data_IF_445596526347
#
_entry.id   IF_445596526347
#
_cell.length_a   1.000
_cell.length_b   1.000
_cell.length_c   1.000
_cell.angle_alpha   90.00
_cell.angle_beta   90.00
_cell.angle_gamma   90.00
#
_symmetry.space_group_name_H-M   'P 1'
#
loop_
_entity.id
_entity.type
_entity.pdbx_description
1 polymer ?
#
# COMPACT_ATOMS: atom_id res chain seq x y z
N UNK A 1 1.15 -9.63 -17.75
CA UNK A 1 0.98 -10.89 -16.34
C UNK A 1 0.76 -10.07 -15.41
N UNK A 2 -0.38 -10.66 -14.83
CA UNK A 2 -1.69 -9.86 -14.01
C UNK A 2 -1.44 -11.42 -13.17
N UNK A 3 -0.24 -11.45 -12.02
CA UNK A 3 0.04 -12.68 -10.92
C UNK A 3 -0.45 -12.38 -10.05
N UNK A 4 -2.30 -13.09 -10.05
CA UNK A 4 -2.92 -13.02 -8.67
C UNK A 4 -1.85 -13.09 -7.29
N UNK A 5 -1.63 -12.36 -6.64
CA UNK A 5 -1.19 -12.36 -5.05
C UNK A 5 -2.31 -13.19 -4.24
N UNK A 6 -1.93 -13.94 -3.79
CA UNK A 6 -2.66 -14.63 -2.37
C UNK A 6 -2.43 -13.30 -1.40
N UNK A 7 -3.90 -13.39 -1.04
CA UNK A 7 -4.62 -12.52 -0.24
C UNK A 7 -5.30 -13.24 0.93
N UNK A 8 -4.83 -12.68 2.39
CA UNK A 8 -5.40 -13.16 3.24
C UNK A 8 -6.54 -12.40 3.52
N UNK A 9 -7.59 -12.81 3.59
CA UNK A 9 -8.87 -12.01 4.70
C UNK A 9 -9.28 -12.48 5.33
N UNK A 10 -9.30 -11.48 6.55
CA UNK A 10 -9.70 -11.94 7.94
C UNK A 10 -11.06 -10.72 8.12
N UNK A 11 -11.77 -11.04 9.16
CA UNK A 11 -12.55 -10.52 10.05
C UNK A 11 -14.92 -11.09 9.42
N UNK A 12 -15.44 -10.65 9.57
CA UNK A 12 -16.63 -11.03 9.75
C UNK A 12 -17.61 -9.76 9.61
N UNK A 13 -19.09 -10.00 9.27
CA UNK A 13 -19.76 -8.79 8.80
C UNK A 13 -20.00 -8.05 10.19
N UNK A 14 -19.62 -8.06 11.02
CA UNK A 14 -20.09 -7.52 12.25
C UNK A 14 -18.73 -6.85 12.62
N UNK A 15 -17.69 -7.29 12.11
CA UNK A 15 -16.04 -6.61 12.66
C UNK A 15 -15.58 -5.92 11.50
N UNK A 16 -16.05 -6.24 10.30
CA UNK A 16 -15.49 -5.85 9.23
C UNK A 16 -14.29 -6.94 8.40
N UNK A 17 -14.29 -6.27 7.63
CA UNK A 17 -13.10 -7.24 6.56
C UNK A 17 -11.97 -6.67 6.32
N UNK A 18 -10.41 -7.59 6.22
CA UNK A 18 -9.67 -7.40 6.36
C UNK A 18 -8.68 -8.09 5.57
N UNK A 19 -8.15 -7.27 4.28
CA UNK A 19 -7.08 -7.95 3.34
C UNK A 19 -5.40 -7.45 3.32
N UNK A 20 -4.94 -8.47 3.19
CA UNK A 20 -3.51 -8.55 3.41
C UNK A 20 -3.11 -9.18 2.23
N UNK A 21 -1.86 -8.46 1.67
CA UNK A 21 -1.12 -9.20 0.66
C UNK A 21 0.04 -8.59 0.89
N UNK A 22 1.23 -9.59 0.27
CA UNK A 22 2.78 -9.18 0.50
C UNK A 22 3.11 -8.97 -1.22
N UNK A 23 3.24 -7.85 -1.00
CA UNK A 23 3.60 -7.38 -3.31
C UNK A 23 5.19 -7.96 -3.18
N UNK A 24 5.65 -8.83 -4.23
CA UNK A 24 6.50 -9.61 -4.92
C UNK A 24 7.28 -8.61 -5.88
N UNK A 25 6.79 -7.83 -6.44
CA UNK A 25 7.64 -6.72 -7.64
C UNK A 25 7.06 -5.23 -6.73
N UNK A 26 8.33 -4.60 -7.11
CA UNK A 26 8.23 -3.03 -7.18
C UNK A 26 7.51 -2.73 -7.61
N UNK A 27 7.15 -1.49 -7.65
CA UNK A 27 5.90 -0.83 -8.49
C UNK A 27 4.15 -0.43 -7.93
N UNK A 28 3.37 0.04 -8.67
CA UNK A 28 1.75 0.45 -8.18
C UNK A 28 1.10 -1.13 -8.62
N UNK A 29 0.53 -1.14 -7.46
CA UNK A 29 -0.43 -2.30 -7.47
C UNK A 29 -1.92 -2.01 -7.64
N UNK A 30 -2.42 -2.31 -8.35
CA UNK A 30 -4.41 -2.39 -8.42
C UNK A 30 -5.04 -3.25 -7.48
N UNK A 31 -5.47 -3.38 -6.66
CA UNK A 31 -6.42 -3.48 -5.81
C UNK A 31 -7.87 -3.35 -6.29
N UNK A 32 -8.68 -4.38 -6.68
CA UNK A 32 -9.90 -4.71 -7.01
C UNK A 32 -10.67 -5.28 -5.92
N UNK A 33 -12.21 -4.94 -5.23
CA UNK A 33 -12.63 -5.47 -4.30
C UNK A 33 -14.04 -5.63 -4.41
N UNK A 34 -14.39 -6.62 -4.38
CA UNK A 34 -15.72 -6.51 -4.65
C UNK A 34 -16.66 -7.75 -3.56
N UNK A 35 -17.98 -7.16 -3.63
CA UNK A 35 -18.90 -7.88 -2.50
C UNK A 35 -20.29 -8.32 -3.53
N UNK A 36 -20.76 -9.27 -3.41
CA UNK A 36 -21.38 -10.02 -4.32
C UNK A 36 -21.26 -9.85 -5.81
N UNK A 37 -20.13 -9.77 -6.36
CA UNK A 37 -20.07 -9.46 -7.76
C UNK A 37 -20.23 -7.99 -7.92
N UNK A 38 -20.44 -6.64 -7.12
CA UNK A 38 -20.58 -5.63 -6.93
C UNK A 38 -19.28 -4.72 -6.47
N UNK A 39 -18.58 -4.14 -7.26
CA UNK A 39 -17.21 -3.54 -6.84
C UNK A 39 -17.53 -1.95 -5.78
N UNK A 40 -16.63 -2.35 -4.92
CA UNK A 40 -16.92 -1.80 -3.51
C UNK A 40 -16.57 -0.20 -3.72
N UNK A 41 -17.08 1.01 -3.21
CA UNK A 41 -16.60 2.42 -3.14
C UNK A 41 -15.43 2.41 -2.95
N UNK A 42 -14.56 3.06 -3.99
CA UNK A 42 -13.15 3.20 -4.10
C UNK A 42 -11.73 2.31 -4.78
N UNK A 43 -13.03 1.07 -5.07
CA UNK A 43 -12.03 -0.14 -6.23
C UNK A 43 -11.84 1.09 -7.67
N UNK A 44 -11.04 1.03 -8.21
CA UNK A 44 -9.16 0.24 -7.49
C UNK A 44 -8.37 0.99 -6.97
N UNK A 45 -8.05 0.37 -5.49
CA UNK A 45 -7.19 0.93 -4.92
C UNK A 45 -5.73 1.15 -5.38
N UNK A 46 -4.83 1.54 -5.00
CA UNK A 46 -3.28 1.92 -5.72
C UNK A 46 -2.23 1.63 -4.68
N UNK A 47 -1.93 0.63 -4.58
CA UNK A 47 -0.81 0.81 -3.52
C UNK A 47 0.35 0.77 -4.10
N UNK A 48 1.44 0.81 -3.64
CA UNK A 48 2.51 1.70 -4.51
C UNK A 48 3.65 1.02 -2.98
N UNK A 49 4.42 -0.39 -3.83
CA UNK A 49 5.35 -0.99 -3.52
C UNK A 49 7.11 -0.34 -3.68
N UNK A 50 7.49 0.02 -2.80
CA UNK A 50 9.27 0.71 -2.85
C UNK A 50 9.78 -0.57 -2.33
N UNK A 51 11.35 -0.91 -3.13
CA UNK A 51 12.22 -1.65 -2.66
C UNK A 51 13.02 -0.76 -1.51
N UNK A 52 12.74 -1.36 -0.15
CA UNK A 52 13.91 -0.48 0.76
C UNK A 52 15.31 -0.66 0.72
N UNK A 53 15.85 -1.64 -0.09
CA UNK A 53 17.51 -1.66 -0.47
C UNK A 53 17.60 -0.21 -0.89
N UNK A 54 17.06 0.38 -2.05
CA UNK A 54 16.73 1.53 -3.16
C UNK A 54 16.07 2.78 -2.27
N UNK A 55 15.70 2.66 -1.08
CA UNK A 55 15.42 4.08 -0.30
C UNK A 55 16.44 4.33 0.32
N UNK A 56 17.54 5.07 0.21
CA UNK A 56 18.44 6.31 0.57
C UNK A 56 17.48 6.50 1.75
N UNK A 57 17.84 6.17 2.81
CA UNK A 57 17.43 7.41 3.57
C UNK A 57 18.37 8.26 3.90
N UNK A 58 18.39 9.54 3.54
CA UNK A 58 19.22 10.34 3.80
C UNK A 58 19.62 11.04 4.71
N UNK A 59 20.76 11.21 4.88
CA UNK A 59 21.00 11.67 6.63
C UNK A 59 20.09 12.92 7.21
N UNK A 60 18.99 12.39 7.93
CA UNK A 60 18.50 13.06 8.53
C UNK A 60 18.87 14.30 9.27
N UNK A 61 18.87 15.44 8.45
CA UNK A 61 19.56 16.57 8.75
C UNK A 61 19.27 17.22 10.13
N UNK A 62 19.96 17.70 10.87
CA UNK A 62 19.69 18.41 12.36
C UNK A 62 18.84 19.22 12.55
N UNK A 63 17.76 19.34 12.32
CA UNK A 63 16.79 20.75 11.49
C UNK A 63 17.22 21.57 12.83
N UNK A 64 17.59 22.45 13.02
CA UNK A 64 17.48 23.85 14.07
C UNK A 64 15.62 24.36 14.10
N UNK A 65 15.13 24.31 15.04
CA UNK A 65 13.79 25.08 15.45
C UNK A 65 13.54 26.20 14.41
N UNK A 66 12.73 26.14 13.25
CA UNK A 66 11.98 27.08 12.80
C UNK A 66 13.10 26.93 11.01
N UNK A 67 13.43 25.90 10.25
CA UNK A 67 13.45 25.82 9.25
C UNK A 67 12.49 25.31 8.31
N UNK A 68 11.60 25.05 7.23
CA UNK A 68 11.18 24.14 6.65
C UNK A 68 12.00 23.52 6.20
N UNK A 69 11.99 21.86 6.16
CA UNK A 69 13.30 21.04 5.55
C UNK A 69 12.01 20.29 4.29
N UNK A 70 12.48 20.14 3.13
CA UNK A 70 11.68 19.66 1.66
C UNK A 70 12.91 17.96 1.74
N UNK A 71 12.19 16.80 1.87
CA UNK A 71 12.66 15.45 1.57
C UNK A 71 12.23 15.38 0.19
N UNK A 72 13.50 15.08 -0.71
CA UNK A 72 13.15 14.18 -1.89
C UNK A 72 13.62 12.81 -1.81
#
# INVERSE_FOLDING_TARGET
PTTELPVKVTGNIHSGFTAEFTPREVGVHSISVEYNGHPVNGTPFMAKAFNADKVLIGPVARGNVGQPTHFT
#
